data_IF_714374511299
#
_entry.id   IF_714374511299
#
_cell.length_a   1.000
_cell.length_b   1.000
_cell.length_c   1.000
_cell.angle_alpha   90.00
_cell.angle_beta   90.00
_cell.angle_gamma   90.00
#
_symmetry.space_group_name_H-M   'P 1'
#
loop_
_entity.id
_entity.type
_entity.pdbx_description
1 polymer ?
#
# COMPACT_ATOMS: atom_id res chain seq x y z
N UNK A 1 22.40 25.40 56.82
CA UNK A 1 20.93 25.93 56.02
C UNK A 1 21.34 26.08 54.73
N UNK A 2 21.12 25.52 53.41
CA UNK A 2 20.68 25.47 52.42
C UNK A 2 19.75 24.95 51.49
N UNK A 3 18.67 25.16 51.62
CA UNK A 3 17.33 24.09 51.17
C UNK A 3 17.88 24.32 49.34
N UNK A 4 17.79 23.79 48.68
CA UNK A 4 17.89 24.12 47.24
C UNK A 4 16.24 22.39 47.22
N UNK A 5 15.45 23.22 46.25
CA UNK A 5 14.07 22.35 46.45
C UNK A 5 14.57 20.74 44.91
N UNK A 6 14.12 19.84 45.01
CA UNK A 6 13.88 18.50 44.11
C UNK A 6 12.73 19.30 43.73
N UNK A 7 12.85 19.84 42.08
CA UNK A 7 12.11 20.01 41.32
C UNK A 7 11.46 18.44 40.72
N UNK A 8 10.47 17.95 41.47
CA UNK A 8 10.26 16.77 40.43
C UNK A 8 8.77 17.32 39.85
N UNK A 9 8.88 17.40 38.52
CA UNK A 9 8.82 17.98 37.58
C UNK A 9 8.30 16.70 36.76
N UNK A 10 6.81 15.66 37.48
CA UNK A 10 6.48 15.04 36.80
C UNK A 10 5.31 14.95 35.47
N UNK A 11 6.64 15.63 34.25
CA UNK A 11 6.01 15.92 33.04
C UNK A 11 5.03 14.66 32.94
N UNK A 12 3.91 14.51 33.16
CA UNK A 12 3.33 13.52 32.11
C UNK A 12 2.97 13.90 30.86
N UNK A 13 3.72 13.28 29.76
CA UNK A 13 3.63 13.54 28.10
C UNK A 13 1.96 13.58 27.85
N UNK A 14 0.85 14.48 28.31
CA UNK A 14 0.01 14.86 27.48
C UNK A 14 0.07 14.32 25.94
N UNK A 15 -0.38 13.13 25.70
CA UNK A 15 -0.48 12.23 24.78
C UNK A 15 -1.84 13.28 23.97
N UNK A 16 -1.96 14.19 23.34
CA UNK A 16 -2.86 15.22 22.96
C UNK A 16 -3.19 13.79 21.43
N UNK A 17 -4.07 13.37 21.47
CA UNK A 17 -4.56 12.67 20.60
C UNK A 17 -4.98 13.30 19.32
N UNK A 18 -4.61 13.51 18.24
CA UNK A 18 -4.74 14.35 17.13
C UNK A 18 -5.92 14.70 16.54
N UNK A 19 -6.45 15.39 16.56
CA UNK A 19 -7.57 15.81 16.57
C UNK A 19 -8.58 15.36 15.13
N UNK A 20 -7.57 14.92 14.15
CA UNK A 20 -8.41 14.49 12.82
C UNK A 20 -8.89 12.86 13.56
N UNK A 21 -8.33 12.44 14.31
CA UNK A 21 -8.95 10.51 15.20
C UNK A 21 -10.19 10.63 15.56
N UNK A 22 -10.50 12.34 15.66
CA UNK A 22 -12.13 12.34 16.35
C UNK A 22 -13.03 11.87 15.05
N UNK A 23 -12.47 12.33 14.13
CA UNK A 23 -13.23 12.34 12.91
C UNK A 23 -13.67 10.80 12.14
N UNK A 24 -12.60 10.15 11.95
CA UNK A 24 -12.27 9.11 11.52
C UNK A 24 -12.82 7.75 13.03
N UNK A 25 -13.42 7.82 14.25
CA UNK A 25 -13.30 7.06 15.29
C UNK A 25 -14.47 5.94 14.79
N UNK A 26 -13.87 5.03 14.94
CA UNK A 26 -14.68 3.23 14.59
C UNK A 26 -14.47 3.30 13.22
N UNK A 27 -14.00 4.24 12.42
CA UNK A 27 -13.34 3.55 10.97
C UNK A 27 -12.62 2.45 10.98
N UNK A 28 -12.50 1.75 9.72
CA UNK A 28 -11.55 0.87 8.94
C UNK A 28 -10.81 1.45 7.96
N UNK A 29 -9.51 1.53 7.87
CA UNK A 29 -8.84 1.89 6.49
C UNK A 29 -7.94 0.44 5.45
N UNK A 30 -7.83 0.60 4.65
CA UNK A 30 -6.91 -0.31 3.87
C UNK A 30 -5.98 0.73 3.15
N UNK A 31 -5.25 0.52 3.31
CA UNK A 31 -3.93 1.48 2.28
C UNK A 31 -3.45 0.28 1.42
N UNK A 32 -3.93 0.16 -0.27
CA UNK A 32 -3.41 -0.26 -0.94
C UNK A 32 -2.15 0.05 -1.88
N UNK A 33 -1.40 1.17 -1.72
CA UNK A 33 -0.16 1.56 -1.81
C UNK A 33 0.90 2.04 -0.57
N UNK A 34 1.75 0.63 0.14
CA UNK A 34 2.51 1.68 1.20
C UNK A 34 4.27 0.56 1.06
N UNK A 35 5.12 0.97 1.14
CA UNK A 35 6.57 0.57 1.00
C UNK A 35 6.77 0.45 2.60
N UNK A 36 6.35 -0.60 3.53
CA UNK A 36 6.97 -0.75 4.30
C UNK A 36 8.14 -1.07 4.78
N UNK A 37 8.82 -1.74 3.79
CA UNK A 37 10.44 -2.46 3.82
C UNK A 37 10.95 -1.14 4.38
N UNK A 38 10.66 -0.08 3.85
CA UNK A 38 11.33 1.23 3.93
C UNK A 38 10.85 2.31 5.35
N UNK A 39 10.14 1.77 6.19
CA UNK A 39 9.02 1.99 7.31
C UNK A 39 9.80 1.80 8.61
N UNK A 40 9.46 2.38 9.76
CA UNK A 40 9.92 1.92 11.53
C UNK A 40 8.65 1.09 11.58
N UNK A 41 8.75 0.74 12.88
CA UNK A 41 7.31 -0.12 13.60
C UNK A 41 6.89 0.87 14.49
N UNK A 42 7.11 2.27 14.52
CA UNK A 42 6.57 2.95 15.34
C UNK A 42 5.12 3.90 13.88
N UNK A 43 5.30 3.85 12.81
CA UNK A 43 4.66 3.68 11.53
C UNK A 43 3.48 2.61 11.39
N UNK A 44 3.92 1.55 11.83
CA UNK A 44 3.17 0.51 12.16
C UNK A 44 2.14 0.68 13.12
N UNK A 45 2.73 0.96 14.71
CA UNK A 45 2.08 1.43 16.03
C UNK A 45 0.64 2.44 15.58
N UNK A 46 1.10 3.43 14.81
CA UNK A 46 0.07 5.19 14.47
C UNK A 46 -0.66 4.40 13.64
N UNK A 47 0.16 3.74 12.78
CA UNK A 47 -1.35 3.39 11.28
C UNK A 47 -2.56 2.03 12.14
N UNK A 48 -1.75 1.34 13.28
CA UNK A 48 -3.31 0.41 13.44
C UNK A 48 -3.77 1.56 14.71
N UNK A 49 -3.25 2.43 15.44
CA UNK A 49 -3.78 2.92 16.10
C UNK A 49 -4.79 4.15 15.23
N UNK A 50 -4.63 4.91 14.15
CA UNK A 50 -5.35 5.29 13.46
C UNK A 50 -6.74 4.45 12.80
N UNK A 51 -6.49 3.15 12.58
CA UNK A 51 -7.72 2.50 11.98
C UNK A 51 -7.35 1.81 10.90
N UNK A 52 -5.95 1.68 10.42
CA UNK A 52 -5.75 1.11 9.16
C UNK A 52 -5.23 -0.48 9.79
N UNK A 53 -6.00 -1.44 8.92
CA UNK A 53 -6.34 -2.84 9.20
C UNK A 53 -5.75 -3.59 8.25
N UNK A 54 -5.35 -3.00 6.93
CA UNK A 54 -4.51 -4.11 6.25
C UNK A 54 -3.90 -3.33 5.42
N UNK A 55 -2.92 -3.63 4.47
CA UNK A 55 -2.11 -3.05 3.32
C UNK A 55 -1.67 -3.78 2.45
N UNK A 56 -1.65 -3.35 1.23
CA UNK A 56 -0.57 -3.97 -0.03
C UNK A 56 0.34 -3.00 0.19
N UNK A 57 1.73 -3.65 0.12
CA UNK A 57 3.12 -3.33 -0.17
C UNK A 57 3.49 -3.90 -1.56
N UNK A 58 3.50 -3.01 -2.57
CA UNK A 58 4.01 -3.50 -4.17
C UNK A 58 5.11 -3.26 -4.02
N UNK A 59 5.78 -3.83 -5.07
CA UNK A 59 7.47 -4.29 -5.08
C UNK A 59 7.92 -2.77 -6.09
N UNK A 60 8.55 -2.45 -5.02
CA UNK A 60 9.14 -1.11 -5.28
C UNK A 60 10.89 -0.73 -5.22
N UNK A 61 10.98 0.20 -5.61
CA UNK A 61 12.59 0.85 -5.72
C UNK A 61 13.09 1.16 -4.37
N UNK A 62 14.52 0.42 -4.52
CA UNK A 62 14.56 0.59 -2.89
C UNK A 62 15.55 2.10 -2.70
N UNK A 63 15.79 2.57 -3.85
CA UNK A 63 16.26 3.89 -3.82
C UNK A 63 17.72 3.81 -4.14
N UNK A 64 18.43 2.85 -4.57
CA UNK A 64 19.19 2.82 -5.06
C UNK A 64 19.03 1.22 -6.31
N UNK A 65 19.97 1.28 -7.57
CA UNK A 65 19.94 0.43 -8.50
C UNK A 65 20.21 -0.53 -7.72
N UNK A 66 19.55 -1.94 -8.15
CA UNK A 66 19.82 -3.66 -7.28
C UNK A 66 21.03 -3.64 -8.56
N UNK A 67 22.02 -4.46 -8.96
CA UNK A 67 23.04 -4.57 -9.52
C UNK A 67 22.80 -6.35 -9.56
N UNK A 68 22.18 -6.64 -9.01
CA UNK A 68 22.22 -8.48 -9.73
C UNK A 68 20.44 -8.69 -8.82
N UNK A 69 19.99 -10.02 -9.63
CA UNK A 69 18.75 -10.77 -8.96
C UNK A 69 18.72 -11.00 -7.87
N UNK A 70 19.45 -11.48 -7.29
CA UNK A 70 19.53 -12.21 -6.00
C UNK A 70 18.88 -10.75 -4.94
N UNK A 71 19.63 -9.88 -5.06
CA UNK A 71 18.41 -8.29 -4.55
C UNK A 71 17.03 -8.40 -4.64
N UNK A 72 16.89 -8.82 -5.55
CA UNK A 72 15.48 -9.71 -6.01
C UNK A 72 14.76 -10.40 -5.53
N UNK A 73 15.46 -11.53 -5.10
CA UNK A 73 14.73 -12.60 -4.55
C UNK A 73 14.82 -12.54 -3.14
N UNK A 74 15.63 -11.43 -2.38
CA UNK A 74 15.75 -11.65 -1.17
C UNK A 74 14.86 -10.58 -0.34
N UNK A 75 14.55 -9.69 -1.35
CA UNK A 75 13.79 -8.35 -1.27
C UNK A 75 11.82 -9.16 -1.70
N UNK A 76 11.72 -9.88 -2.58
CA UNK A 76 10.59 -10.36 -2.65
C UNK A 76 9.80 -11.90 -1.54
N UNK A 77 11.22 -12.35 -1.11
CA UNK A 77 11.20 -13.34 0.19
C UNK A 77 10.60 -12.11 1.31
N UNK A 78 11.36 -11.40 1.37
CA UNK A 78 10.73 -10.39 2.48
C UNK A 78 9.43 -9.90 2.51
N UNK A 79 8.80 -9.58 1.59
CA UNK A 79 7.91 -9.26 0.79
C UNK A 79 6.11 -10.18 1.70
N UNK A 80 6.86 -11.33 0.63
CA UNK A 80 5.97 -12.41 1.34
C UNK A 80 6.11 -12.92 2.65
N UNK A 81 7.09 -12.83 3.48
CA UNK A 81 7.43 -13.47 4.67
C UNK A 81 7.71 -12.71 5.08
N UNK A 82 8.86 -12.03 6.14
CA UNK A 82 8.99 -11.30 6.88
C UNK A 82 8.65 -9.72 7.33
N UNK A 83 7.74 -9.31 5.80
CA UNK A 83 7.20 -8.10 6.32
C UNK A 83 5.97 -8.43 6.69
N UNK A 84 5.39 -9.56 6.18
CA UNK A 84 3.90 -10.27 6.68
C UNK A 84 3.44 -11.09 8.12
N UNK A 85 5.05 -11.76 8.82
CA UNK A 85 5.24 -11.29 9.81
C UNK A 85 5.25 -10.10 10.53
N UNK A 86 5.90 -9.07 10.46
CA UNK A 86 5.98 -7.99 11.14
C UNK A 86 5.28 -6.83 11.09
N UNK A 87 4.35 -6.84 10.40
CA UNK A 87 2.93 -6.15 10.32
C UNK A 87 2.12 -6.38 11.13
N UNK A 88 2.09 -8.30 10.83
CA UNK A 88 1.00 -8.98 12.08
C UNK A 88 1.41 -8.50 13.31
N UNK A 89 2.16 -8.52 14.10
CA UNK A 89 2.90 -8.16 15.37
C UNK A 89 2.22 -7.09 15.88
N UNK A 90 1.82 -5.94 15.07
CA UNK A 90 0.89 -4.94 15.54
C UNK A 90 -0.54 -4.74 14.80
N UNK A 91 -1.07 -5.93 14.59
CA UNK A 91 -2.34 -6.35 13.98
C UNK A 91 -2.91 -5.34 12.72
N UNK A 92 -2.13 -5.52 11.93
CA UNK A 92 -1.98 -4.84 10.28
C UNK A 92 -2.14 -6.69 9.67
N UNK A 93 -2.74 -6.23 8.82
CA UNK A 93 -2.65 -7.37 7.67
C UNK A 93 -1.98 -7.21 6.22
N UNK A 94 -0.84 -7.52 6.04
CA UNK A 94 -0.28 -7.40 4.60
C UNK A 94 -0.45 -8.33 3.47
N UNK A 95 -0.02 -7.70 2.34
CA UNK A 95 -0.66 -8.01 0.91
C UNK A 95 0.57 -8.07 0.73
N UNK A 96 1.00 -7.98 -0.52
CA UNK A 96 1.64 -7.50 -1.53
C UNK A 96 1.32 -7.66 -3.30
N UNK A 97 2.03 -7.08 -4.17
CA UNK A 97 1.74 -7.06 -5.36
C UNK A 97 3.87 -7.53 -5.51
N UNK A 98 3.81 -7.75 -6.77
CA UNK A 98 5.28 -8.41 -7.34
C UNK A 98 5.29 -8.41 -8.46
N UNK A 99 6.71 -7.40 -9.21
CA UNK A 99 6.94 -7.29 -10.42
C UNK A 99 7.93 -6.36 -10.50
N UNK A 100 8.05 -6.21 -11.35
CA UNK A 100 9.82 -5.62 -11.76
C UNK A 100 8.77 -3.81 -12.27
N UNK A 101 9.92 -3.20 -11.15
CA UNK A 101 9.44 -1.39 -11.75
C UNK A 101 9.98 -1.39 -12.78
N UNK A 102 9.14 -0.56 -13.08
CA UNK A 102 9.48 0.44 -14.86
C UNK A 102 11.13 1.47 -14.39
N UNK A 103 11.43 1.53 -13.25
CA UNK A 103 12.78 2.31 -13.45
C UNK A 103 14.07 1.31 -14.07
N UNK A 104 14.18 -0.06 -13.34
CA UNK A 104 14.88 -1.11 -13.40
C UNK A 104 14.90 -2.03 -14.40
N UNK A 105 13.29 -1.91 -15.32
CA UNK A 105 13.00 -2.22 -16.48
C UNK A 105 14.56 -1.95 -17.78
N UNK A 106 14.95 -0.58 -17.65
CA UNK A 106 15.80 -0.15 -18.28
C UNK A 106 17.29 -0.70 -18.17
N UNK A 107 17.76 -1.75 -17.33
CA UNK A 107 18.71 -2.74 -17.40
C UNK A 107 18.66 -3.49 -17.80
N UNK A 108 18.54 -4.05 -19.13
CA UNK A 108 17.86 -5.36 -19.58
C UNK A 108 18.37 -6.56 -19.53
N UNK A 109 19.41 -7.22 -18.84
CA UNK A 109 19.86 -7.96 -18.52
C UNK A 109 19.64 -8.07 -17.13
N UNK A 110 19.49 -7.17 -16.19
CA UNK A 110 18.77 -7.24 -14.98
C UNK A 110 17.45 -7.34 -14.81
N UNK A 111 15.95 -7.02 -15.80
CA UNK A 111 15.00 -7.01 -16.12
C UNK A 111 14.57 -8.15 -16.73
N UNK A 112 15.39 -9.40 -17.82
CA UNK A 112 15.24 -10.73 -18.23
C UNK A 112 15.89 -11.35 -17.27
N UNK A 113 16.34 -11.56 -15.98
CA UNK A 113 16.80 -12.18 -14.55
C UNK A 113 15.85 -12.17 -14.42
N UNK A 114 15.16 -10.77 -13.87
CA UNK A 114 14.24 -10.94 -12.85
C UNK A 114 13.08 -11.39 -13.56
N UNK A 115 12.19 -11.39 -14.59
CA UNK A 115 11.13 -11.95 -15.60
C UNK A 115 11.28 -13.50 -15.03
N UNK A 116 12.23 -14.45 -15.69
CA UNK A 116 12.46 -15.25 -15.34
C UNK A 116 12.44 -15.80 -13.83
N UNK A 117 12.44 -14.86 -12.70
CA UNK A 117 11.89 -15.47 -11.52
C UNK A 117 11.00 -15.15 -10.93
N UNK A 118 9.84 -14.20 -11.60
CA UNK A 118 8.58 -13.66 -11.14
C UNK A 118 7.35 -14.81 -11.31
N UNK A 119 7.28 -15.53 -12.27
CA UNK A 119 6.67 -16.82 -11.77
C UNK A 119 6.63 -17.49 -9.87
N UNK A 120 7.95 -17.62 -9.96
CA UNK A 120 8.01 -18.46 -8.80
C UNK A 120 7.67 -17.87 -7.79
N UNK A 121 7.07 -16.06 -7.26
CA UNK A 121 6.38 -15.45 -6.31
C UNK A 121 5.40 -14.51 -6.77
N UNK A 122 4.90 -14.79 -7.83
CA UNK A 122 3.87 -14.20 -7.55
C UNK A 122 2.37 -15.27 -7.46
N UNK A 123 2.48 -16.69 -7.32
CA UNK A 123 1.64 -17.15 -6.96
C UNK A 123 1.76 -17.59 -5.36
N UNK A 124 2.43 -16.80 -4.55
CA UNK A 124 2.53 -17.49 -3.43
C UNK A 124 1.57 -16.56 -2.22
N UNK A 125 1.23 -17.37 -1.30
CA UNK A 125 0.19 -17.08 -0.43
C UNK A 125 0.38 -15.02 -0.21
N UNK A 126 -0.90 -14.31 -0.22
CA UNK A 126 -1.08 -12.83 0.02
C UNK A 126 -0.27 -12.26 -1.10
N UNK A 127 -0.02 -12.56 -1.95
CA UNK A 127 0.47 -11.91 -3.34
C UNK A 127 -1.23 -11.59 -4.00
N UNK A 128 -1.39 -10.31 -4.25
CA UNK A 128 -2.66 -10.06 -4.37
C UNK A 128 -2.78 -9.18 -5.69
N UNK A 129 -1.69 -9.36 -6.93
CA UNK A 129 -1.51 -8.58 -8.19
C UNK A 129 -0.22 -8.76 -8.39
N UNK A 130 -0.11 -8.32 -9.93
CA UNK A 130 0.95 -8.00 -10.01
C UNK A 130 1.47 -7.02 -10.45
N UNK A 131 2.38 -5.87 -9.82
CA UNK A 131 2.99 -4.74 -9.65
C UNK A 131 3.87 -4.49 -8.60
N UNK A 132 4.38 -3.15 -8.37
CA UNK A 132 4.40 -1.98 -9.51
C UNK A 132 4.50 -1.59 -10.90
N UNK A 133 4.07 -1.53 -11.87
CA UNK A 133 4.54 -1.93 -13.26
C UNK A 133 3.75 -1.01 -14.27
N UNK A 134 4.54 -0.85 -15.62
CA UNK A 134 4.49 0.51 -15.95
C UNK A 134 5.71 1.24 -16.91
N UNK A 135 5.39 2.46 -16.68
CA UNK A 135 6.09 3.79 -17.18
C UNK A 135 6.64 4.90 -16.05
N UNK A 136 7.79 5.09 -16.27
CA UNK A 136 8.43 5.94 -15.47
C UNK A 136 8.78 6.89 -16.13
N UNK A 137 10.02 6.55 -17.42
CA UNK A 137 10.52 7.68 -18.29
C UNK A 137 9.85 7.14 -19.80
N UNK A 138 8.91 6.09 -19.98
CA UNK A 138 8.87 5.56 -21.17
C UNK A 138 9.53 5.11 -22.14
N UNK A 139 10.32 4.78 -21.66
CA UNK A 139 11.27 3.68 -22.92
C UNK A 139 10.68 2.67 -23.03
N UNK A 140 11.46 2.25 -24.48
CA UNK A 140 11.15 1.20 -25.27
C UNK A 140 11.72 -0.72 -24.20
N UNK A 141 12.29 -0.25 -23.66
CA UNK A 141 12.47 -1.36 -22.34
C UNK A 141 11.23 -1.44 -21.46
N UNK A 142 11.27 -0.24 -20.71
CA UNK A 142 9.81 0.08 -20.04
C UNK A 142 8.70 -0.34 -20.59
N UNK A 143 8.26 -0.08 -22.18
CA UNK A 143 6.89 -0.85 -22.34
C UNK A 143 7.08 -2.67 -22.90
N UNK A 144 8.58 -2.89 -23.30
CA UNK A 144 8.85 -4.39 -23.68
C UNK A 144 8.33 -5.11 -21.87
N UNK A 145 8.72 -4.80 -20.69
CA UNK A 145 8.66 -5.03 -19.54
C UNK A 145 7.34 -5.40 -19.07
N UNK A 146 6.89 -3.78 -19.38
CA UNK A 146 4.97 -4.12 -19.11
C UNK A 146 4.44 -4.97 -19.52
N UNK A 147 4.19 -5.15 -20.77
CA UNK A 147 3.82 -5.96 -21.55
C UNK A 147 4.33 -7.80 -21.35
N UNK A 148 5.17 -8.03 -20.97
CA UNK A 148 5.26 -9.17 -20.51
C UNK A 148 4.74 -9.49 -19.14
N UNK A 149 4.90 -8.45 -18.53
CA UNK A 149 4.23 -8.55 -17.04
C UNK A 149 3.03 -8.81 -16.92
N UNK A 150 1.97 -7.90 -17.84
CA UNK A 150 0.94 -7.93 -18.52
C UNK A 150 0.36 -9.10 -18.59
N UNK A 151 0.80 -10.01 -19.79
CA UNK A 151 0.60 -11.42 -19.83
C UNK A 151 0.84 -12.50 -18.91
N UNK A 152 1.93 -12.51 -17.77
CA UNK A 152 1.91 -12.74 -16.84
C UNK A 152 0.94 -12.60 -15.45
N UNK A 153 0.39 -11.93 -15.50
CA UNK A 153 -0.57 -11.48 -14.50
C UNK A 153 -1.90 -11.98 -15.18
N UNK A 154 -2.25 -12.02 -16.61
CA UNK A 154 -3.41 -12.75 -17.42
C UNK A 154 -3.41 -14.37 -16.95
N UNK A 155 -2.11 -14.59 -17.31
CA UNK A 155 -1.81 -16.20 -17.33
C UNK A 155 -2.06 -16.89 -16.02
N UNK A 156 -1.61 -15.51 -14.63
CA UNK A 156 -2.14 -16.29 -13.57
C UNK A 156 -3.43 -16.02 -12.81
N UNK A 157 -4.15 -15.48 -13.52
CA UNK A 157 -5.37 -14.84 -13.11
C UNK A 157 -5.28 -13.54 -12.20
N UNK A 158 -4.37 -12.82 -12.21
CA UNK A 158 -4.03 -12.28 -11.21
C UNK A 158 -4.22 -10.18 -11.34
N UNK A 159 -4.69 -9.53 -10.77
CA UNK A 159 -4.86 -7.98 -10.76
C UNK A 159 -3.82 -7.52 -10.96
N UNK A 160 -3.73 -6.37 -11.50
CA UNK A 160 -2.30 -5.52 -11.96
C UNK A 160 -2.83 -4.23 -11.38
N UNK A 161 -1.79 -3.80 -11.00
CA UNK A 161 -1.20 -2.56 -10.46
C UNK A 161 -0.28 -1.83 -11.08
N UNK A 162 -0.67 -0.63 -12.10
CA UNK A 162 0.40 -0.31 -12.81
C UNK A 162 0.70 1.19 -12.15
N UNK A 163 1.51 1.63 -12.55
CA UNK A 163 2.89 2.78 -12.48
C UNK A 163 2.58 3.82 -13.64
N UNK A 164 1.92 5.19 -13.20
CA UNK A 164 1.70 6.07 -13.95
C UNK A 164 2.92 7.05 -14.15
N UNK A 165 3.61 7.54 -15.36
CA UNK A 165 4.63 8.20 -14.61
C UNK A 165 4.50 9.39 -14.84
N UNK A 166 5.81 9.86 -14.27
CA UNK A 166 5.91 11.30 -13.86
C UNK A 166 6.14 12.38 -14.71
N UNK A 167 6.50 12.48 -16.07
CA UNK A 167 6.40 13.09 -16.85
C UNK A 167 5.31 13.07 -18.10
N UNK A 168 4.77 14.03 -18.75
CA UNK A 168 3.61 13.54 -20.08
C UNK A 168 2.77 12.12 -18.91
N UNK A 169 2.35 12.90 -17.44
CA UNK A 169 1.85 11.23 -17.25
C UNK A 169 0.29 11.13 -17.47
N UNK A 170 -0.89 11.68 -18.43
CA UNK A 170 -1.67 12.00 -18.99
C UNK A 170 -1.65 11.29 -20.38
N UNK A 171 -0.63 11.18 -21.00
CA UNK A 171 -0.51 10.33 -22.68
C UNK A 171 0.27 8.84 -22.07
N UNK A 172 0.66 9.14 -20.83
CA UNK A 172 1.53 7.78 -20.24
C UNK A 172 0.48 7.03 -19.69
N UNK A 173 -0.19 7.63 -19.12
CA UNK A 173 -1.69 6.96 -18.25
C UNK A 173 -2.56 6.37 -19.46
N UNK A 174 -2.68 6.97 -20.63
CA UNK A 174 -3.75 6.62 -21.83
C UNK A 174 -3.11 5.51 -22.86
N UNK A 175 -1.84 5.32 -22.30
CA UNK A 175 -0.61 4.61 -23.22
C UNK A 175 -0.54 3.21 -22.02
N UNK A 176 -0.67 3.49 -21.05
CA UNK A 176 -0.88 2.12 -20.58
C UNK A 176 -2.04 1.18 -20.25
N UNK A 177 -3.11 2.03 -19.96
CA UNK A 177 -4.47 1.60 -20.10
C UNK A 177 -4.79 1.21 -22.07
N UNK A 178 -4.28 1.52 -23.11
CA UNK A 178 -4.40 0.64 -24.35
C UNK A 178 -3.42 -0.13 -24.09
N UNK A 179 -2.32 -0.45 -23.88
CA UNK A 179 -1.63 -1.63 -23.77
C UNK A 179 -2.34 -2.43 -22.75
N UNK A 180 -3.29 -2.26 -21.74
CA UNK A 180 -3.96 -3.47 -20.96
C UNK A 180 -5.09 -3.98 -21.65
N UNK A 181 -5.68 -2.96 -22.71
CA UNK A 181 -6.62 -3.59 -23.47
C UNK A 181 -6.30 -4.42 -24.79
N UNK A 182 -5.04 -3.96 -25.47
CA UNK A 182 -4.16 -4.63 -26.34
C UNK A 182 -4.06 -6.39 -25.90
N UNK A 183 -3.72 -6.01 -24.42
CA UNK A 183 -3.63 -7.58 -23.92
C UNK A 183 -4.85 -7.99 -23.56
N UNK A 184 -5.71 -7.56 -24.01
CA UNK A 184 -7.18 -8.27 -23.52
C UNK A 184 -7.63 -8.70 -21.57
N UNK A 185 -7.07 -7.88 -21.06
CA UNK A 185 -7.06 -7.60 -19.67
C UNK A 185 -8.61 -6.73 -19.71
N UNK A 186 -9.53 -7.31 -18.54
CA UNK A 186 -10.87 -6.61 -18.37
C UNK A 186 -10.15 -5.00 -17.64
N UNK A 187 -10.48 -4.24 -17.88
CA UNK A 187 -10.16 -2.72 -16.99
C UNK A 187 -10.37 -3.13 -15.86
N UNK A 188 -11.75 -4.08 -15.42
CA UNK A 188 -12.18 -3.99 -13.38
C UNK A 188 -10.68 -4.87 -12.85
N UNK A 189 -9.65 -5.96 -13.90
CA UNK A 189 -8.71 -6.22 -12.99
C UNK A 189 -7.59 -5.13 -13.02
N UNK A 190 -7.24 -3.84 -13.71
CA UNK A 190 -6.57 -2.94 -13.23
C UNK A 190 -6.58 -1.36 -12.56
N UNK A 191 -5.43 -1.38 -11.88
CA UNK A 191 -5.80 -0.45 -11.00
C UNK A 191 -4.62 0.46 -11.65
N UNK A 192 -5.25 1.59 -11.75
CA UNK A 192 -4.27 2.86 -12.27
C UNK A 192 -4.01 3.66 -11.20
N UNK A 193 -2.74 3.76 -11.25
CA UNK A 193 -2.09 4.40 -9.51
C UNK A 193 -1.44 5.55 -10.19
N UNK A 194 -1.72 6.13 -9.02
CA UNK A 194 -1.11 8.04 -9.08
C UNK A 194 -2.06 8.64 -9.95
N UNK A 195 -2.88 8.18 -9.95
CA UNK A 195 -4.29 9.23 -11.09
C UNK A 195 -3.83 11.22 -10.27
N UNK A 196 -4.29 11.69 -11.00
CA UNK A 196 -4.40 13.20 -10.78
C UNK A 196 -5.68 13.55 -11.62
N UNK A 197 -5.91 14.56 -11.07
CA UNK A 197 -7.40 15.85 -11.99
C UNK A 197 -7.28 15.69 -13.24
N UNK A 198 -6.46 15.22 -13.94
CA UNK A 198 -6.09 15.43 -15.48
C UNK A 198 -6.50 13.56 -16.01
N UNK A 199 -5.96 13.15 -14.98
CA UNK A 199 -5.94 11.42 -15.55
C UNK A 199 -7.45 10.55 -15.46
N UNK A 200 -8.23 11.45 -14.14
CA UNK A 200 -9.40 10.70 -13.43
C UNK A 200 -10.40 10.36 -14.19
N UNK A 201 -11.01 11.44 -15.14
CA UNK A 201 -12.39 10.72 -15.96
C UNK A 201 -11.75 10.02 -17.17
N UNK A 202 -10.58 10.00 -17.53
CA UNK A 202 -10.45 9.27 -18.79
C UNK A 202 -10.00 7.46 -18.01
N UNK A 203 -9.78 7.13 -17.11
CA UNK A 203 -9.79 5.92 -16.31
C UNK A 203 -10.81 5.45 -15.94
N UNK A 204 -12.37 6.28 -15.18
CA UNK A 204 -13.08 5.94 -14.77
C UNK A 204 -14.16 5.95 -15.79
N UNK A 205 -14.07 6.87 -17.41
CA UNK A 205 -14.71 6.78 -18.42
C UNK A 205 -14.38 5.16 -19.28
N UNK A 206 -12.96 4.34 -18.72
CA UNK A 206 -12.51 3.56 -19.93
C UNK A 206 -13.43 2.66 -18.55
N UNK A 207 -13.55 2.82 -17.50
CA UNK A 207 -14.02 1.62 -16.48
C UNK A 207 -12.93 1.25 -15.66
N UNK A 208 -11.55 1.69 -15.72
CA UNK A 208 -10.61 1.08 -14.89
C UNK A 208 -10.95 1.67 -13.31
N UNK A 209 -9.95 1.06 -12.26
CA UNK A 209 -9.88 1.61 -11.20
C UNK A 209 -8.98 2.39 -10.95
N UNK A 210 -9.45 3.75 -10.24
CA UNK A 210 -8.59 4.83 -10.12
C UNK A 210 -8.05 4.93 -8.65
N UNK A 211 -6.77 4.82 -8.72
CA UNK A 211 -6.12 5.16 -7.16
C UNK A 211 -5.27 6.39 -7.09
N UNK A 212 -5.52 6.96 -5.89
CA UNK A 212 -4.73 8.16 -5.62
C UNK A 212 -3.60 8.19 -4.80
N UNK A 213 -2.61 8.56 -5.40
CA UNK A 213 -1.50 8.83 -3.89
C UNK A 213 -1.57 10.41 -3.39
N UNK A 214 -1.74 10.11 -2.11
CA UNK A 214 -1.42 11.29 -1.06
C UNK A 214 0.08 11.11 -0.58
N UNK A 215 0.58 11.89 -1.56
CA UNK A 215 1.75 12.13 -1.10
C UNK A 215 2.47 13.49 -1.49
N UNK A 216 3.07 14.01 -0.08
CA UNK A 216 3.39 15.78 0.47
C UNK A 216 4.56 16.18 -0.98
N UNK A 217 4.23 17.46 -1.16
CA UNK A 217 5.11 18.12 -2.77
C UNK A 217 5.05 17.30 -3.78
N UNK A 218 4.56 16.35 -4.13
CA UNK A 218 5.17 15.79 -5.55
C UNK A 218 3.62 14.93 -6.09
N UNK A 219 2.90 14.73 -5.46
CA UNK A 219 1.43 13.71 -5.58
C UNK A 219 0.43 14.80 -5.71
N UNK A 220 -0.67 14.34 -5.39
CA UNK A 220 -2.30 14.68 -4.66
C UNK A 220 -1.89 14.95 -3.14
N UNK A 221 -2.86 15.93 -3.16
CA UNK A 221 -2.71 16.20 -1.23
C UNK A 221 -4.02 16.35 -0.53
N UNK A 222 -4.55 16.61 0.27
CA UNK A 222 -6.02 15.84 0.95
C UNK A 222 -6.57 16.86 0.32
N UNK A 223 -6.95 17.69 0.28
CA UNK A 223 -8.04 18.99 -0.07
C UNK A 223 -8.19 18.58 -1.26
N UNK A 224 -7.37 18.16 -2.26
CA UNK A 224 -7.24 17.95 -3.77
C UNK A 224 -8.05 16.92 -4.16
N UNK A 225 -8.22 15.61 -3.14
CA UNK A 225 -8.82 14.38 -3.24
C UNK A 225 -9.91 14.78 -2.77
N UNK A 226 -10.49 15.76 -1.55
CA UNK A 226 -11.66 15.92 -1.45
C UNK A 226 -12.44 16.27 -2.81
N UNK A 227 -12.02 17.33 -3.22
CA UNK A 227 -12.73 18.19 -4.03
C UNK A 227 -12.98 17.02 -5.78
N UNK A 228 -11.79 15.88 -6.06
CA UNK A 228 -11.89 14.88 -6.66
C UNK A 228 -13.24 14.16 -5.92
N UNK A 229 -13.43 13.51 -5.29
CA UNK A 229 -14.29 13.05 -4.42
C UNK A 229 -15.60 13.54 -4.70
N UNK A 230 -16.21 14.64 -4.86
CA UNK A 230 -17.14 15.66 -4.77
C UNK A 230 -17.42 15.70 -6.51
N UNK A 231 -16.53 15.94 -7.41
CA UNK A 231 -16.91 15.83 -8.43
C UNK A 231 -16.84 14.35 -9.47
N UNK A 232 -16.84 13.71 -9.10
CA UNK A 232 -16.71 12.43 -9.56
C UNK A 232 -17.24 11.02 -8.85
N UNK A 233 -17.35 11.48 -7.71
CA UNK A 233 -18.10 10.29 -6.59
C UNK A 233 -17.06 9.53 -5.95
N UNK A 234 -17.79 8.75 -5.34
CA UNK A 234 -16.66 7.49 -4.65
C UNK A 234 -16.33 6.19 -5.28
N UNK A 235 -17.32 5.91 -7.03
CA UNK A 235 -17.34 4.70 -7.20
C UNK A 235 -16.11 4.87 -7.94
N UNK A 236 -15.30 3.20 -7.62
CA UNK A 236 -14.39 2.38 -8.58
C UNK A 236 -12.80 3.90 -7.85
N UNK A 237 -13.08 4.76 -7.32
CA UNK A 237 -12.06 5.58 -6.95
C UNK A 237 -11.43 4.65 -5.54
N UNK A 238 -10.01 4.88 -5.22
CA UNK A 238 -9.33 4.68 -4.05
C UNK A 238 -7.97 5.16 -3.67
N UNK A 239 -7.70 5.54 -2.77
CA UNK A 239 -6.88 6.46 -2.03
C UNK A 239 -5.98 5.55 -1.68
N UNK A 240 -4.28 6.10 -1.29
CA UNK A 240 -3.09 5.16 -0.40
C UNK A 240 -2.20 6.32 -0.28
N UNK A 241 -1.42 5.81 0.72
CA UNK A 241 -0.34 6.43 1.32
C UNK A 241 1.05 6.83 -0.12
N UNK A 242 0.95 5.53 -0.17
CA UNK A 242 2.72 5.35 -0.62
C UNK A 242 3.82 5.58 -0.03
N UNK A 243 3.57 5.65 1.04
CA UNK A 243 4.99 5.79 1.92
C UNK A 243 5.77 5.38 2.02
N UNK A 244 6.77 5.63 1.84
CA UNK A 244 7.97 5.32 1.39
C UNK A 244 9.41 5.58 2.43
N UNK A 245 10.52 5.24 2.01
CA UNK A 245 11.79 5.95 2.63
C UNK A 245 12.16 7.86 2.03
N UNK A 246 11.00 8.24 1.97
CA UNK A 246 11.38 9.75 1.53
C UNK A 246 9.77 10.63 2.49
N UNK A 247 10.32 11.77 2.45
CA UNK A 247 9.20 12.61 3.63
C UNK A 247 7.69 12.03 3.16
N UNK A 248 7.39 10.91 3.66
CA UNK A 248 5.72 11.11 3.59
C UNK A 248 5.10 10.04 4.56
N UNK A 249 3.83 10.36 4.60
CA UNK A 249 2.99 10.21 6.02
C UNK A 249 2.39 8.82 5.72
N UNK A 250 2.70 7.91 6.48
CA UNK A 250 1.89 6.70 6.36
C UNK A 250 0.35 6.88 7.01
N UNK A 251 -0.09 7.87 7.35
CA UNK A 251 -1.25 7.94 7.84
C UNK A 251 -2.12 8.83 6.41
N UNK A 252 -1.49 9.36 5.82
CA UNK A 252 -2.10 10.21 4.69
C UNK A 252 -3.42 9.45 4.20
N UNK A 253 -3.73 8.13 4.30
CA UNK A 253 -5.28 7.71 4.06
C UNK A 253 -6.54 8.27 5.41
N UNK A 254 -5.99 7.59 6.77
CA UNK A 254 -6.93 8.57 7.67
C UNK A 254 -7.42 9.92 8.05
N UNK A 255 -6.08 10.44 7.62
CA UNK A 255 -6.16 11.64 7.05
C UNK A 255 -7.03 12.59 6.26
N UNK A 256 -7.17 11.84 4.89
CA UNK A 256 -7.63 12.17 3.96
C UNK A 256 -9.47 11.94 4.87
N UNK A 257 -9.79 11.02 5.37
CA UNK A 257 -10.65 10.34 5.54
C UNK A 257 -11.30 11.57 6.18
N UNK A 258 -10.66 11.99 7.20
CA UNK A 258 -11.41 12.98 8.25
C UNK A 258 -11.75 14.02 7.79
N UNK A 259 -10.90 14.68 6.98
CA UNK A 259 -11.09 15.98 6.23
C UNK A 259 -11.93 15.75 4.85
N UNK A 260 -12.35 14.65 4.48
CA UNK A 260 -13.55 14.48 3.97
C UNK A 260 -14.73 14.53 4.62
N UNK A 261 -14.59 13.89 5.54
CA UNK A 261 -15.93 13.55 6.50
C UNK A 261 -15.89 15.35 7.50
N UNK A 262 -15.13 15.86 7.64
CA UNK A 262 -15.05 17.70 8.42
C UNK A 262 -15.87 18.31 6.66
N UNK A 263 -15.47 17.82 5.45
CA UNK A 263 -16.22 18.47 4.22
C UNK A 263 -17.23 17.77 4.22
N UNK A 264 -18.24 17.70 5.09
CA UNK A 264 -19.28 16.86 4.55
C UNK A 264 -19.82 15.78 3.45
N UNK A 265 -18.72 15.02 3.44
CA UNK A 265 -18.90 13.49 2.29
C UNK A 265 -19.61 12.77 3.07
N UNK A 266 -20.26 11.60 2.24
CA UNK A 266 -20.81 10.71 2.91
C UNK A 266 -20.24 9.91 3.09
N UNK A 267 -20.56 8.99 4.88
CA UNK A 267 -19.56 8.31 5.37
C UNK A 267 -19.20 6.93 4.64
N UNK A 268 -20.25 6.24 4.08
CA UNK A 268 -20.30 5.50 2.89
C UNK A 268 -19.69 5.40 1.91
N UNK A 269 -19.40 6.58 0.76
CA UNK A 269 -18.43 7.56 0.13
C UNK A 269 -16.77 7.16 0.81
N UNK A 270 -16.82 7.90 2.01
CA UNK A 270 -15.77 8.01 2.56
C UNK A 270 -15.02 6.09 2.66
N UNK A 271 -15.98 5.33 3.39
CA UNK A 271 -15.52 4.26 3.04
C UNK A 271 -15.36 3.41 1.92
N UNK A 272 -15.95 3.58 0.70
CA UNK A 272 -15.56 3.22 -0.64
C UNK A 272 -14.59 3.75 -0.98
N UNK A 273 -13.73 4.82 -0.61
CA UNK A 273 -12.57 5.44 -1.34
C UNK A 273 -11.32 5.14 -0.14
N UNK A 274 -11.81 4.99 0.85
CA UNK A 274 -10.62 4.25 1.60
C UNK A 274 -10.43 2.97 2.49
N UNK A 275 -11.69 2.01 1.97
CA UNK A 275 -11.41 0.86 2.20
C UNK A 275 -11.96 -0.36 1.28
N UNK A 276 -13.38 -0.07 0.65
CA UNK A 276 -14.30 -1.11 -0.33
C UNK A 276 -14.02 -1.46 -1.60
N UNK A 277 -13.26 -0.04 -2.24
CA UNK A 277 -13.27 -0.40 -3.51
C UNK A 277 -11.43 -0.95 -3.30
N UNK A 278 -10.33 -0.87 -2.46
CA UNK A 278 -9.63 -1.38 -2.52
C UNK A 278 -9.43 -3.38 -2.34
N UNK A 279 -10.44 -3.15 -1.46
CA UNK A 279 -10.71 -5.05 -1.15
C UNK A 279 -11.38 -5.50 -2.35
N UNK A 280 -12.59 -4.15 -2.90
CA UNK A 280 -13.57 -4.94 -4.34
C UNK A 280 -12.16 -5.50 -5.63
N UNK A 281 -11.26 -4.33 -5.78
CA UNK A 281 -10.45 -4.62 -6.91
C UNK A 281 -9.18 -5.72 -6.70
N UNK A 282 -8.81 -5.88 -5.25
CA UNK A 282 -7.90 -6.96 -5.19
C UNK A 282 -8.65 -8.22 -4.43
N UNK A 283 -8.97 -8.35 -4.39
CA UNK A 283 -9.80 -9.86 -3.80
C UNK A 283 -10.42 -10.40 -5.45
N UNK A 284 -10.10 -10.11 -6.32
CA UNK A 284 -10.65 -10.97 -7.27
C UNK A 284 -9.08 -11.74 -7.79
N UNK A 285 -8.18 -11.38 -6.86
CA UNK A 285 -6.93 -12.65 -6.45
C UNK A 285 -7.51 -14.04 -6.22
N UNK A 286 -8.45 -13.74 -5.05
CA UNK A 286 -8.92 -14.86 -4.10
C UNK A 286 -7.76 -15.32 -3.45
N UNK A 287 -6.98 -13.81 -2.71
CA UNK A 287 -6.08 -14.10 -1.66
C UNK A 287 -6.88 -13.47 -0.27
N UNK A 288 -7.76 -12.30 -1.08
CA UNK A 288 -8.09 -11.43 0.22
C UNK A 288 -9.50 -11.94 0.85
N UNK A 289 -9.22 -12.19 2.12
CA UNK A 289 -10.31 -12.54 2.76
C UNK A 289 -10.50 -11.82 4.47
N UNK A 290 -11.89 -10.92 4.39
CA UNK A 290 -11.62 -9.76 5.01
C UNK A 290 -12.01 -10.56 6.70
N UNK A 291 -12.61 -11.55 6.81
CA UNK A 291 -12.33 -12.00 8.22
C UNK A 291 -11.43 -12.29 8.70
N UNK A 292 -10.09 -11.87 7.84
CA UNK A 292 -8.62 -11.75 8.57
C UNK A 292 -8.27 -10.76 9.36
N UNK A 293 -9.36 -9.34 8.95
CA UNK A 293 -9.40 -7.88 9.57
C UNK A 293 -9.48 -7.83 11.13
N UNK A 294 -10.57 -8.92 11.08
CA UNK A 294 -11.08 -8.96 12.55
C UNK A 294 -9.70 -10.09 13.52
N UNK A 295 -9.48 -11.33 12.76
CA UNK A 295 -7.95 -11.70 12.96
C UNK A 295 -7.43 -11.31 13.77
N UNK A 296 -6.51 -9.94 13.16
CA UNK A 296 -5.39 -9.06 13.21
C UNK A 296 -6.00 -8.23 14.51
N UNK A 297 -6.94 -8.28 15.27
CA UNK A 297 -6.57 -8.10 17.07
C UNK A 297 -6.18 -8.77 17.67
N UNK A 298 -6.31 -9.81 17.38
CA UNK A 298 -5.21 -10.92 18.06
C UNK A 298 -3.51 -10.63 18.10
N UNK A 299 -3.04 -9.82 18.23
CA UNK A 299 -1.49 -9.94 18.61
C UNK A 299 -1.14 -10.59 19.10
N UNK A 300 0.18 -11.56 18.93
CA UNK A 300 0.81 -12.17 19.59
C UNK A 300 2.52 -11.99 19.25
N UNK A 301 3.62 -10.80 20.30
CA UNK A 301 4.45 -10.49 20.06
C UNK A 301 6.04 -11.42 20.40
N UNK A 302 5.83 -12.89 20.74
CA UNK A 302 6.24 -13.73 21.07
C UNK A 302 6.52 -14.70 20.18
N UNK A 303 5.59 -14.76 18.78
CA UNK A 303 6.06 -15.18 18.05
C UNK A 303 7.48 -14.93 17.22
N UNK A 304 7.98 -15.76 16.38
CA UNK A 304 9.00 -15.89 15.52
C UNK A 304 9.01 -16.13 14.50
N UNK A 305 9.86 -15.50 13.42
CA UNK A 305 10.26 -15.75 11.92
C UNK A 305 11.72 -16.40 11.57
N UNK A 306 11.53 -17.75 11.55
CA UNK A 306 12.76 -18.09 11.31
C UNK A 306 13.56 -17.93 12.32
N UNK A 307 13.48 -17.64 13.71
CA UNK A 307 14.27 -17.37 14.66
C UNK A 307 14.39 -15.56 14.88
N UNK A 308 13.65 -14.88 14.31
CA UNK A 308 13.66 -13.61 14.42
C UNK A 308 12.80 -13.03 15.04
N UNK A 309 12.65 -11.97 15.80
CA UNK A 309 11.94 -11.19 16.14
C UNK A 309 11.38 -9.85 15.86
N UNK A 310 10.31 -9.02 16.14
CA UNK A 310 10.54 -7.71 16.60
C UNK A 310 10.79 -6.98 17.43
N UNK A 311 11.22 -7.85 18.76
CA UNK A 311 11.27 -7.38 19.97
C UNK A 311 13.16 -7.43 20.00
N UNK A 312 13.66 -6.65 20.86
CA UNK A 312 15.03 -6.58 21.15
C UNK A 312 15.44 -6.26 22.48
N UNK A 313 16.59 -6.22 23.07
CA UNK A 313 16.75 -6.29 24.35
C UNK A 313 16.03 -6.79 25.60
N UNK A 314 15.40 -7.99 25.40
CA UNK A 314 14.86 -8.60 26.67
C UNK A 314 13.26 -7.54 27.06
N UNK A 315 12.92 -6.71 25.50
CA UNK A 315 11.42 -6.27 25.62
C UNK A 315 10.53 -7.52 25.78
N UNK A 316 9.61 -6.92 27.01
CA UNK A 316 8.40 -7.62 26.79
C UNK A 316 7.04 -8.27 25.84
N UNK A 317 6.63 -9.24 25.53
CA UNK A 317 5.88 -9.28 24.30
C UNK A 317 4.41 -8.46 24.47
N UNK A 318 3.81 -8.16 24.17
CA UNK A 318 2.38 -7.71 23.79
C UNK A 318 1.72 -9.12 23.72
N UNK A 319 0.45 -9.37 23.60
CA UNK A 319 -0.73 -10.21 23.73
C UNK A 319 -1.81 -9.53 23.97
N UNK A 320 -2.57 -9.66 22.98
CA UNK A 320 -3.95 -8.89 22.92
C UNK A 320 -4.75 -10.83 22.84
N UNK A 321 -5.36 -11.85 23.64
CA UNK A 321 -5.79 -12.75 23.76
C UNK A 321 -7.40 -12.20 23.89
N UNK A 322 -8.00 -12.65 22.99
CA UNK A 322 -9.51 -12.98 23.07
C UNK A 322 -9.39 -14.05 23.42
N UNK A 323 -9.11 -14.59 24.92
CA UNK A 323 -8.91 -16.12 25.39
C UNK A 323 -10.08 -16.67 25.22
N UNK A 324 -10.02 -17.71 24.37
CA UNK A 324 -11.20 -18.69 24.00
C UNK A 324 -9.94 -20.11 24.49
N UNK A 325 -10.08 -19.81 26.17
CA UNK A 325 -9.54 -21.38 26.82
C UNK A 325 -10.91 -22.25 26.63
N UNK A 326 -10.88 -22.98 25.95
CA UNK A 326 -11.83 -24.19 26.17
C UNK A 326 -11.20 -25.18 26.71
N UNK A 327 -11.12 -25.36 28.07
CA UNK A 327 -10.86 -25.91 28.94
C UNK A 327 -11.30 -27.63 28.63
#
# INVERSE_FOLDING_TARGET
MCCSHELKETAQPLTMVPAFMEHIKGMQFFDPHIHMTSRTTDDYQAMAAAGITAVIEPAFWLGQPRTGVDTFKDYFNSLIGWERFRSSQFGIKHYCTIGLNSKEANNEKLAEAVMEILPLFIYKEGVVGVGEIGFDDQTPAEEKYYRAQLELAKEAGLPVQIHTPHRDKKKGTTRSMDIAIEHGIDPKMVIVDHNNEETVKEVLDRGFWAAFTIYPFTKMGNERMVEVVKQYGSERIMINSAADWGISDPLAVPKTAALMHESGIDSNDIHLVTFRNAITAFAQSGQINEADFEMVKQIDQSLKFNGSTVLRGGQQPFRNAQSTIIS
#
